data_IF_395053335894
#
_entry.id   IF_395053335894
#
_cell.length_a   1.000
_cell.length_b   1.000
_cell.length_c   1.000
_cell.angle_alpha   90.00
_cell.angle_beta   90.00
_cell.angle_gamma   90.00
#
_symmetry.space_group_name_H-M   'P 1'
#
loop_
_entity.id
_entity.type
_entity.pdbx_description
1 polymer ?
#
# COMPACT_ATOMS: atom_id res chain seq x y z
N UNK A 1 -17.98 1.67 1.86
CA UNK A 1 -18.47 0.66 2.71
C UNK A 1 -17.14 -0.75 2.49
N UNK A 2 -16.82 -0.66 1.44
CA UNK A 2 -15.36 -1.21 0.96
C UNK A 2 -14.26 -1.19 1.45
N UNK A 3 -14.23 0.32 1.18
CA UNK A 3 -12.86 0.84 1.57
C UNK A 3 -12.15 0.62 3.26
N UNK A 4 -13.54 1.23 4.00
CA UNK A 4 -13.72 1.00 5.21
C UNK A 4 -13.20 -0.45 5.96
N UNK A 5 -13.58 -1.57 5.61
CA UNK A 5 -13.63 -3.22 5.06
C UNK A 5 -11.97 -3.44 4.76
N UNK A 6 -11.53 -3.04 3.74
CA UNK A 6 -10.26 -3.06 3.36
C UNK A 6 -9.20 -2.83 4.31
N UNK A 7 -9.48 -1.22 4.75
CA UNK A 7 -8.42 -0.77 5.98
C UNK A 7 -8.71 -1.31 7.24
N UNK A 8 -9.48 -2.04 7.45
CA UNK A 8 -9.60 -2.89 8.74
C UNK A 8 -9.01 -3.73 8.68
N UNK A 9 -9.13 -4.84 7.34
CA UNK A 9 -8.45 -5.72 7.28
C UNK A 9 -6.94 -5.76 7.15
N UNK A 10 -6.34 -4.20 6.80
CA UNK A 10 -5.03 -4.11 6.38
C UNK A 10 -4.21 -4.05 8.21
N UNK A 11 -5.19 -3.11 8.91
CA UNK A 11 -5.11 -3.12 9.93
C UNK A 11 -4.64 -4.12 11.00
N UNK A 12 -5.95 -4.51 11.03
CA UNK A 12 -6.09 -6.24 11.32
C UNK A 12 -4.75 -6.49 11.13
N UNK A 13 -4.54 -6.91 10.25
CA UNK A 13 -3.72 -7.80 9.71
C UNK A 13 -2.32 -7.62 10.58
N UNK A 14 -2.01 -6.36 10.31
CA UNK A 14 -0.69 -5.42 10.65
C UNK A 14 -0.23 -5.75 12.18
N UNK A 15 -1.06 -5.21 12.84
CA UNK A 15 -1.28 -5.23 14.01
C UNK A 15 -1.60 -6.96 14.96
N UNK A 16 -2.20 -7.61 14.08
CA UNK A 16 -2.15 -8.84 14.85
C UNK A 16 -0.67 -9.67 14.52
N UNK A 17 0.27 -9.60 13.26
CA UNK A 17 1.44 -9.61 13.06
C UNK A 17 2.16 -8.90 14.18
N UNK A 18 2.48 -7.81 14.69
CA UNK A 18 3.15 -7.29 15.08
C UNK A 18 3.21 -7.72 16.91
N UNK A 19 1.77 -7.96 17.01
CA UNK A 19 1.62 -8.42 18.44
C UNK A 19 2.68 -10.28 18.50
N UNK A 20 1.81 -11.22 17.29
CA UNK A 20 2.68 -12.06 17.30
C UNK A 20 4.39 -11.96 17.22
N UNK A 21 4.86 -11.56 16.87
CA UNK A 21 6.37 -10.95 16.62
C UNK A 21 6.59 -10.50 17.93
N UNK A 22 6.33 -9.60 19.17
CA UNK A 22 6.33 -9.34 20.31
C UNK A 22 6.52 -10.33 20.78
N UNK A 23 5.63 -11.60 20.71
CA UNK A 23 5.63 -12.78 21.73
C UNK A 23 6.68 -14.05 21.08
N UNK A 24 7.48 -13.63 20.06
CA UNK A 24 8.55 -14.01 19.54
C UNK A 24 7.49 -15.60 18.68
N UNK A 25 6.36 -15.08 18.05
CA UNK A 25 5.89 -16.33 16.90
C UNK A 25 6.05 -15.90 15.93
N UNK A 26 7.59 -16.86 15.58
CA UNK A 26 8.34 -16.03 13.97
C UNK A 26 7.07 -16.55 12.67
N UNK A 27 6.59 -17.47 12.51
CA UNK A 27 5.89 -18.23 11.70
C UNK A 27 4.58 -17.64 11.71
N UNK A 28 3.76 -17.59 12.75
CA UNK A 28 2.45 -16.82 13.13
C UNK A 28 2.77 -15.76 12.59
N UNK A 29 3.43 -14.80 12.85
CA UNK A 29 3.67 -13.32 12.80
C UNK A 29 3.63 -13.03 11.09
N UNK A 30 4.37 -13.87 10.21
CA UNK A 30 4.06 -14.02 8.76
C UNK A 30 3.00 -14.39 8.17
N UNK A 31 2.60 -15.17 8.88
CA UNK A 31 1.01 -15.15 8.33
C UNK A 31 0.32 -14.58 8.53
N UNK A 32 0.08 -13.91 9.54
CA UNK A 32 -0.80 -12.69 10.27
C UNK A 32 -0.56 -11.77 9.19
N UNK A 33 0.66 -11.22 8.78
CA UNK A 33 1.34 -10.21 8.12
C UNK A 33 1.00 -10.20 6.89
N UNK A 34 1.31 -11.52 5.86
CA UNK A 34 1.06 -11.29 4.66
C UNK A 34 -0.37 -10.61 3.59
N UNK A 35 -1.12 -10.38 4.56
CA UNK A 35 -2.20 -9.90 4.24
C UNK A 35 -1.82 -8.44 3.54
N UNK A 36 -1.71 -7.79 4.95
CA UNK A 36 -1.07 -6.33 4.49
C UNK A 36 -0.14 -6.17 3.99
N UNK A 37 0.73 -7.20 3.68
CA UNK A 37 2.21 -7.10 2.45
C UNK A 37 1.26 -6.79 1.27
N UNK A 38 0.17 -8.19 0.84
CA UNK A 38 -0.50 -8.08 -0.30
C UNK A 38 -0.94 -6.82 -0.84
N UNK A 39 -2.28 -6.09 0.05
CA UNK A 39 -2.56 -4.97 -0.22
C UNK A 39 -1.73 -3.89 -0.07
N UNK A 40 -0.76 -3.90 0.40
CA UNK A 40 -0.06 -2.56 -0.03
C UNK A 40 0.73 -2.83 -0.73
N UNK A 41 1.39 -4.07 -1.53
CA UNK A 41 1.88 -4.18 -2.53
C UNK A 41 0.82 -4.00 -4.03
N UNK A 42 -0.31 -4.27 -3.92
CA UNK A 42 -1.33 -4.19 -4.61
C UNK A 42 -1.78 -2.46 -5.12
N UNK A 43 -1.47 -2.28 -3.81
CA UNK A 43 -1.89 -0.36 -3.38
C UNK A 43 -0.66 0.36 -4.44
N UNK A 44 0.37 -0.31 -4.18
CA UNK A 44 2.03 0.69 -4.63
C UNK A 44 1.57 0.45 -6.36
N UNK A 45 1.62 -0.97 -6.63
CA UNK A 45 1.91 -1.55 -8.21
C UNK A 45 0.71 -1.23 -8.73
N UNK A 46 -0.49 -1.56 -8.27
CA UNK A 46 -1.65 -1.29 -9.28
C UNK A 46 -1.43 0.89 -9.90
N UNK A 47 -0.98 1.40 -8.53
CA UNK A 47 -0.96 2.57 -8.67
C UNK A 47 -0.15 2.95 -9.64
N UNK A 48 1.26 2.21 -9.83
CA UNK A 48 2.78 2.47 -10.80
C UNK A 48 2.05 2.08 -11.79
N UNK A 49 1.48 1.09 -12.09
CA UNK A 49 0.66 0.63 -13.41
C UNK A 49 -0.43 2.04 -14.12
N UNK A 50 -0.76 2.40 -13.14
CA UNK A 50 -2.26 3.42 -13.49
C UNK A 50 -1.44 5.07 -13.69
N UNK A 51 -0.61 4.85 -13.29
CA UNK A 51 0.36 6.44 -13.32
C UNK A 51 0.50 6.95 -14.31
N UNK A 52 0.81 6.41 -15.39
CA UNK A 52 0.62 7.53 -16.94
C UNK A 52 -1.04 7.52 -17.12
N UNK A 53 -1.93 7.43 -16.86
CA UNK A 53 -3.27 7.66 -16.99
C UNK A 53 -3.02 9.49 -16.14
N UNK A 54 -2.33 9.28 -15.66
CA UNK A 54 -2.54 10.93 -14.85
C UNK A 54 -1.92 11.86 -15.55
N UNK A 55 -0.58 11.30 -16.04
CA UNK A 55 0.50 12.72 -16.56
C UNK A 55 -0.59 13.28 -17.62
N UNK A 56 0.10 14.30 -18.29
CA UNK A 56 -0.27 15.96 -18.68
C UNK A 56 -1.05 15.05 -20.10
N UNK A 57 -2.21 15.71 -20.24
CA UNK A 57 -3.04 15.16 -21.53
C UNK A 57 -3.35 14.02 -21.86
N UNK A 58 -3.21 13.08 -21.27
CA UNK A 58 -3.84 11.44 -20.84
C UNK A 58 -5.64 11.50 -20.29
N UNK A 59 -5.75 10.36 -20.28
CA UNK A 59 -7.14 9.83 -19.99
C UNK A 59 -8.06 10.71 -18.74
N UNK A 60 -6.70 10.79 -17.75
CA UNK A 60 -7.31 11.29 -16.28
C UNK A 60 -6.79 12.84 -16.62
N UNK A 61 -6.10 13.47 -17.30
CA UNK A 61 -5.35 14.47 -16.95
C UNK A 61 -5.44 15.92 -18.53
N UNK A 62 -6.77 15.66 -19.38
CA UNK A 62 -6.91 15.89 -20.52
C UNK A 62 -6.18 17.76 -20.67
N UNK A 63 -6.71 17.82 -19.43
CA UNK A 63 -6.56 19.57 -19.06
C UNK A 63 -4.89 20.16 -18.96
N UNK A 64 -4.26 18.98 -19.12
CA UNK A 64 -2.54 19.23 -19.22
C UNK A 64 -2.75 20.00 -17.11
N UNK A 65 -3.15 19.52 -16.43
CA UNK A 65 -2.68 20.08 -14.92
C UNK A 65 -1.66 19.55 -14.60
N UNK A 66 -0.55 20.25 -14.39
CA UNK A 66 0.97 19.54 -13.61
C UNK A 66 0.34 19.17 -12.16
N UNK A 67 -0.36 19.46 -11.49
CA UNK A 67 -0.52 19.86 -10.02
C UNK A 67 -1.41 17.99 -10.02
N UNK A 68 -2.49 17.28 -10.95
CA UNK A 68 -2.79 16.53 -10.86
C UNK A 68 -1.82 15.28 -11.04
N UNK A 69 -0.96 15.77 -11.61
CA UNK A 69 0.67 14.55 -12.17
C UNK A 69 1.41 14.57 -10.86
N UNK A 70 1.62 15.40 -10.23
CA UNK A 70 2.69 15.70 -9.07
C UNK A 70 1.43 14.77 -7.79
N UNK A 71 0.41 15.47 -8.01
CA UNK A 71 -0.34 14.52 -6.65
C UNK A 71 -0.35 13.12 -6.94
N UNK A 72 -0.57 12.58 -8.18
CA UNK A 72 -0.44 11.59 -8.47
C UNK A 72 1.10 10.46 -7.98
N UNK A 73 2.29 11.45 -8.01
CA UNK A 73 3.27 11.02 -8.66
C UNK A 73 3.60 10.52 -7.11
N UNK A 74 3.48 11.92 -5.88
CA UNK A 74 3.28 11.68 -4.26
C UNK A 74 2.86 10.88 -3.81
N UNK A 75 1.35 10.61 -4.45
CA UNK A 75 0.81 9.29 -3.83
C UNK A 75 0.99 8.18 -3.69
N UNK A 76 2.03 7.59 -5.15
CA UNK A 76 2.53 6.56 -5.31
C UNK A 76 3.64 6.73 -4.35
N UNK A 77 5.18 7.62 -4.38
CA UNK A 77 5.58 7.41 -3.39
C UNK A 77 5.43 6.93 -2.18
N UNK A 78 4.18 7.90 -1.24
CA UNK A 78 3.79 7.32 -0.16
C UNK A 78 3.25 4.97 -0.22
N UNK A 79 2.30 5.14 -0.99
CA UNK A 79 2.06 3.85 -1.31
C UNK A 79 3.33 2.74 -1.37
N UNK A 80 4.31 3.26 -2.05
CA UNK A 80 5.66 2.56 -1.78
C UNK A 80 5.85 2.29 -0.58
N UNK A 81 6.52 3.47 -0.15
CA UNK A 81 7.04 3.69 1.52
C UNK A 81 6.67 2.56 2.19
N UNK A 82 4.72 2.84 2.55
CA UNK A 82 4.26 2.25 3.35
C UNK A 82 4.28 0.67 2.82
N UNK A 83 4.00 -0.21 1.90
CA UNK A 83 4.56 -1.18 1.03
C UNK A 83 6.16 -1.67 1.79
N UNK A 84 6.82 -0.93 1.36
CA UNK A 84 8.30 -0.95 1.99
C UNK A 84 8.46 -1.25 3.64
N UNK A 85 7.92 -0.56 4.55
CA UNK A 85 7.81 -0.84 5.92
C UNK A 85 6.64 -2.18 6.15
N UNK A 86 5.92 -2.43 5.15
CA UNK A 86 4.66 -3.28 6.18
C UNK A 86 6.09 -4.83 5.19
N UNK A 87 6.76 -4.60 4.69
CA UNK A 87 7.79 -5.91 3.84
C UNK A 87 8.67 -6.05 5.41
N UNK A 88 9.36 -4.95 5.81
CA UNK A 88 10.36 -5.07 7.02
C UNK A 88 9.68 -5.36 7.84
N UNK A 89 8.11 -5.01 8.22
CA UNK A 89 7.67 -5.22 9.84
C UNK A 89 7.56 -6.64 9.51
N UNK A 90 7.54 -7.12 8.40
CA UNK A 90 6.47 -8.76 8.25
C UNK A 90 7.65 -9.65 8.14
N UNK A 91 8.92 -9.05 7.75
CA UNK A 91 10.37 -10.13 7.74
C UNK A 91 11.40 -10.09 8.18
N UNK A 92 11.75 -8.37 8.67
CA UNK A 92 12.83 -8.07 9.26
C UNK A 92 12.71 -8.19 11.22
#
# INVERSE_FOLDING_TARGET
>A
MITRIAIGIFVLSLLSALVAKTYSYADLSVYLGVPALVMSGWAALGHLVTLDDDALGEWSNPDRDISIWRHSLMALIVKFLVFIVVGILVYA
#
